data_IF_162618774149
#
_entry.id   IF_162618774149
#
_cell.length_a   1.000
_cell.length_b   1.000
_cell.length_c   1.000
_cell.angle_alpha   90.00
_cell.angle_beta   90.00
_cell.angle_gamma   90.00
#
_symmetry.space_group_name_H-M   'P 1'
#
loop_
_entity.id
_entity.type
_entity.pdbx_description
1 polymer ?
#
# COMPACT_ATOMS: atom_id res chain seq x y z
N UNK A 1 -13.82 -1.62 26.35
CA UNK A 1 -12.61 -0.97 26.56
C UNK A 1 -12.19 0.25 26.24
N UNK A 2 -11.13 1.17 26.37
CA UNK A 2 -11.00 2.28 26.96
C UNK A 2 -9.27 2.42 26.53
N UNK A 3 -9.08 2.93 25.04
CA UNK A 3 -7.44 3.44 24.91
C UNK A 3 -7.46 4.90 24.84
N UNK A 4 -6.13 5.01 24.59
CA UNK A 4 -5.92 6.84 24.74
C UNK A 4 -5.90 6.91 23.26
N UNK A 5 -5.45 5.86 21.87
CA UNK A 5 -5.76 6.39 21.02
C UNK A 5 -5.95 4.71 20.40
N UNK A 6 -7.22 5.31 19.45
CA UNK A 6 -8.15 4.53 18.32
C UNK A 6 -7.30 4.18 17.11
N UNK A 7 -6.56 3.50 16.09
CA UNK A 7 -5.71 3.52 14.88
C UNK A 7 -7.09 2.93 14.23
N UNK A 8 -7.28 3.18 12.93
CA UNK A 8 -8.27 2.84 12.33
C UNK A 8 -7.06 2.16 10.78
N UNK A 9 -6.96 1.28 10.74
CA UNK A 9 -6.00 0.77 9.55
C UNK A 9 -4.99 0.13 10.17
N UNK A 10 -4.59 -0.92 9.46
CA UNK A 10 -3.17 -1.61 10.61
C UNK A 10 -1.92 -1.41 8.32
N UNK A 11 -2.36 -0.71 7.87
CA UNK A 11 -1.16 -0.87 6.75
C UNK A 11 0.01 0.55 7.28
N UNK A 12 1.18 0.22 6.40
CA UNK A 12 2.49 1.00 6.91
C UNK A 12 2.10 2.26 7.65
N UNK A 13 1.23 3.30 7.31
CA UNK A 13 1.16 4.30 7.76
C UNK A 13 0.25 4.19 9.75
N UNK A 14 -0.71 3.14 9.51
CA UNK A 14 -1.38 2.87 10.95
C UNK A 14 -0.36 2.42 11.82
N UNK A 15 0.31 1.40 11.51
CA UNK A 15 1.22 0.67 12.23
C UNK A 15 1.95 1.38 12.73
N UNK A 16 2.93 2.06 11.79
CA UNK A 16 3.80 3.33 12.27
C UNK A 16 3.27 3.94 13.10
N UNK A 17 2.13 4.71 13.17
CA UNK A 17 1.62 5.44 13.79
C UNK A 17 1.52 4.94 15.24
N UNK A 18 0.58 3.55 15.17
CA UNK A 18 0.84 2.70 16.71
C UNK A 18 1.91 2.44 17.61
N UNK A 19 2.94 1.79 16.86
CA UNK A 19 4.00 1.45 16.78
C UNK A 19 5.06 2.48 17.63
N UNK A 20 5.42 3.78 17.27
CA UNK A 20 5.50 5.17 18.21
C UNK A 20 4.43 5.59 19.27
N UNK A 21 3.11 5.41 18.78
CA UNK A 21 2.37 5.71 20.65
C UNK A 21 2.81 4.52 21.51
N UNK A 22 2.37 3.27 20.86
CA UNK A 22 2.73 2.62 21.93
C UNK A 22 4.07 2.51 22.67
N UNK A 23 5.69 2.49 21.68
CA UNK A 23 6.67 2.94 22.71
C UNK A 23 6.72 4.52 23.81
N UNK A 24 5.64 4.55 23.26
CA UNK A 24 5.40 6.31 24.37
C UNK A 24 4.90 6.11 25.77
N UNK A 25 4.92 4.72 25.75
CA UNK A 25 3.56 4.14 26.96
C UNK A 25 1.69 4.75 26.77
N UNK A 26 1.42 5.22 25.30
CA UNK A 26 0.21 4.70 25.10
C UNK A 26 -0.46 3.68 25.03
N UNK A 27 -1.83 3.60 25.72
CA UNK A 27 -2.95 2.50 25.17
C UNK A 27 -3.16 2.85 23.48
N UNK A 28 -3.17 2.05 22.85
CA UNK A 28 -3.25 1.91 21.23
C UNK A 28 -4.13 0.49 21.16
N UNK A 29 -5.33 0.45 20.53
CA UNK A 29 -5.98 0.18 19.74
C UNK A 29 -5.70 0.41 18.13
N UNK A 30 -5.25 -0.62 17.42
CA UNK A 30 -5.03 -0.94 16.52
C UNK A 30 -5.93 -1.85 15.46
N UNK A 31 -6.57 -1.13 14.65
CA UNK A 31 -8.08 -2.02 14.23
C UNK A 31 -8.08 -2.46 12.74
N UNK A 32 -7.90 -3.70 12.29
CA UNK A 32 -7.68 -3.54 10.79
C UNK A 32 -8.86 -5.01 10.07
N UNK A 33 -9.25 -4.77 9.25
CA UNK A 33 -10.30 -5.14 8.11
C UNK A 33 -9.84 -6.72 8.54
N UNK A 34 -8.52 -7.05 7.43
CA UNK A 34 -8.21 -8.12 7.31
C UNK A 34 -6.48 -7.91 7.13
N UNK A 35 -5.77 -8.59 8.08
CA UNK A 35 -4.22 -8.93 8.10
C UNK A 35 -4.00 -9.61 6.95
N UNK A 36 -4.54 -10.46 6.22
CA UNK A 36 -4.14 -11.11 4.80
C UNK A 36 -4.50 -10.51 3.93
N UNK A 37 -5.42 -9.16 3.77
CA UNK A 37 -5.44 -8.42 2.46
C UNK A 37 -4.13 -8.35 2.01
N UNK A 38 -3.54 -8.84 0.90
CA UNK A 38 -2.90 -7.85 0.10
C UNK A 38 -3.57 -6.90 -0.48
N UNK A 39 -3.17 -5.15 -0.27
CA UNK A 39 -3.38 -4.56 -0.78
C UNK A 39 -2.80 -4.40 -2.36
N UNK A 40 -3.36 -3.70 -3.09
CA UNK A 40 -2.90 -3.85 -4.49
C UNK A 40 -1.38 -2.75 -4.60
N UNK A 41 -0.55 -2.82 -4.92
CA UNK A 41 0.80 -2.07 -5.15
C UNK A 41 1.56 -2.65 -5.91
N UNK A 42 1.88 -2.17 -6.49
CA UNK A 42 3.82 -2.49 -7.54
C UNK A 42 4.82 -3.10 -6.46
N UNK A 43 4.81 -2.08 -5.06
CA UNK A 43 5.72 -2.99 -4.37
C UNK A 43 7.09 -1.62 -3.56
N UNK A 44 7.25 -0.91 -4.80
CA UNK A 44 8.32 0.07 -4.85
C UNK A 44 8.23 0.63 -4.29
N UNK A 45 9.58 1.27 -3.34
CA UNK A 45 9.96 1.80 -2.30
C UNK A 45 11.31 2.38 -2.54
N UNK A 46 11.37 3.72 -2.18
CA UNK A 46 12.79 4.53 -2.15
C UNK A 46 13.50 3.71 -0.96
N UNK A 47 14.93 4.03 -0.95
CA UNK A 47 15.70 2.91 -0.22
C UNK A 47 16.03 3.90 0.84
N UNK A 48 15.91 5.18 0.96
CA UNK A 48 15.74 6.79 1.39
C UNK A 48 14.48 6.30 3.13
N UNK A 49 13.66 5.83 2.40
CA UNK A 49 12.79 5.14 3.69
C UNK A 49 13.37 4.17 4.73
N UNK A 50 14.26 3.22 3.81
CA UNK A 50 14.87 2.48 5.32
C UNK A 50 15.80 2.86 5.57
N UNK A 51 16.90 3.93 4.92
CA UNK A 51 18.13 4.61 5.40
C UNK A 51 17.70 5.44 6.59
N UNK A 52 17.01 6.18 6.18
CA UNK A 52 16.53 7.38 7.59
C UNK A 52 15.21 7.77 8.27
N UNK A 53 14.41 6.80 7.44
CA UNK A 53 13.22 6.79 8.33
C UNK A 53 12.69 5.94 9.05
N UNK A 54 12.58 4.42 8.42
CA UNK A 54 12.84 3.00 8.94
C UNK A 54 13.28 2.34 8.50
N UNK A 55 14.65 1.91 9.33
CA UNK A 55 15.44 1.11 8.58
C UNK A 55 15.21 -0.52 9.02
N UNK A 56 14.06 -0.77 9.87
CA UNK A 56 13.57 -1.93 10.07
C UNK A 56 13.05 -2.76 9.03
N UNK A 57 12.64 -2.50 7.74
CA UNK A 57 12.45 -2.89 6.50
C UNK A 57 13.80 -3.45 6.06
N UNK A 58 14.65 -3.60 6.46
CA UNK A 58 16.13 -3.70 6.07
C UNK A 58 16.04 -5.66 6.22
N UNK A 59 14.91 -5.91 6.79
CA UNK A 59 14.93 -7.29 7.80
C UNK A 59 14.22 -8.28 6.41
N UNK A 60 13.62 -7.51 5.61
CA UNK A 60 13.04 -7.90 4.66
C UNK A 60 14.07 -8.63 3.47
N UNK A 61 15.39 -8.12 3.54
CA UNK A 61 16.30 -8.37 2.64
C UNK A 61 16.16 -8.12 1.23
N UNK A 62 15.69 -6.91 0.77
CA UNK A 62 14.98 -6.52 -0.54
C UNK A 62 16.03 -6.35 -1.87
N UNK A 63 15.73 -6.95 -2.73
CA UNK A 63 16.82 -6.72 -4.08
C UNK A 63 16.79 -5.08 -4.26
N UNK A 64 18.02 -4.29 -4.40
CA UNK A 64 17.74 -3.08 -4.51
C UNK A 64 17.98 -2.80 -6.27
N UNK A 65 17.20 -2.00 -6.57
CA UNK A 65 16.99 -1.66 -7.94
C UNK A 65 18.16 -0.33 -8.46
N UNK A 66 18.88 -0.60 -9.74
CA UNK A 66 19.60 0.71 -9.65
C UNK A 66 20.15 0.98 -11.14
N UNK A 67 18.30 0.72 -11.41
CA UNK A 67 18.23 1.16 -13.01
C UNK A 67 16.76 0.84 -13.37
N UNK A 68 16.05 1.31 -14.72
CA UNK A 68 14.75 0.91 -15.05
C UNK A 68 14.76 1.04 -16.46
N UNK A 69 14.34 -0.06 -17.29
CA UNK A 69 14.10 -0.13 -18.74
C UNK A 69 12.71 0.61 -18.86
N UNK A 70 12.90 1.56 -19.50
CA UNK A 70 11.24 2.08 -20.26
C UNK A 70 11.20 1.83 -21.52
N UNK A 71 10.35 1.65 -21.65
CA UNK A 71 9.22 1.12 -22.97
C UNK A 71 8.29 2.53 -23.88
N UNK A 72 9.02 2.88 -24.90
CA UNK A 72 7.34 3.40 -25.25
C UNK A 72 6.61 2.84 -25.85
N UNK A 73 5.61 3.24 -26.11
CA UNK A 73 3.85 2.70 -26.63
C UNK A 73 4.17 1.09 -27.74
N UNK A 74 5.41 1.48 -28.78
CA UNK A 74 5.79 0.81 -29.56
C UNK A 74 6.90 0.32 -29.44
N UNK A 75 7.13 0.55 -28.15
CA UNK A 75 8.24 -0.97 -27.53
C UNK A 75 9.90 -0.89 -27.75
N UNK A 76 9.73 0.70 -28.25
CA UNK A 76 11.59 1.20 -28.35
C UNK A 76 11.87 1.61 -26.93
N UNK A 77 13.01 0.56 -26.43
CA UNK A 77 14.12 0.76 -25.12
C UNK A 77 14.92 2.20 -25.15
N UNK A 78 14.33 2.05 -23.56
CA UNK A 78 15.67 3.18 -22.89
C UNK A 78 16.17 2.36 -21.87
N UNK A 79 17.08 2.64 -21.98
CA UNK A 79 18.20 2.03 -20.46
C UNK A 79 18.38 3.50 -19.65
N UNK A 80 17.94 3.17 -18.51
CA UNK A 80 18.35 4.59 -17.30
C UNK A 80 19.20 3.94 -16.23
N UNK A 81 20.25 4.16 -15.76
CA UNK A 81 20.65 3.64 -14.67
C UNK A 81 21.25 4.92 -13.23
N UNK A 82 21.06 4.49 -12.61
CA UNK A 82 21.32 5.41 -11.05
C UNK A 82 22.30 5.46 -10.06
N UNK A 83 22.90 3.99 -10.29
CA UNK A 83 24.04 3.30 -9.54
C UNK A 83 24.74 4.49 -8.41
N UNK A 84 25.02 5.59 -9.34
CA UNK A 84 26.21 6.85 -9.07
C UNK A 84 25.37 8.13 -8.15
N UNK A 85 24.29 7.58 -8.01
CA UNK A 85 23.35 9.16 -7.26
C UNK A 85 23.00 8.68 -6.19
N UNK A 86 23.02 7.25 -5.58
CA UNK A 86 22.38 7.84 -4.50
C UNK A 86 20.99 6.76 -4.07
N UNK A 87 20.16 7.21 -5.43
CA UNK A 87 18.88 6.95 -5.11
C UNK A 87 18.13 5.63 -5.60
N UNK A 88 18.71 4.53 -5.26
CA UNK A 88 18.23 3.48 -5.40
C UNK A 88 17.00 3.39 -4.78
N UNK A 89 16.34 2.71 -5.37
CA UNK A 89 15.10 2.01 -4.97
C UNK A 89 14.93 0.69 -4.74
N UNK A 90 13.72 0.22 -4.02
CA UNK A 90 13.48 -1.52 -3.83
C UNK A 90 12.17 -1.48 -4.21
N UNK A 91 11.56 -3.45 -4.81
CA UNK A 91 10.16 -3.81 -4.78
C UNK A 91 10.24 -4.87 -3.65
N UNK A 92 9.14 -4.93 -3.32
CA UNK A 92 8.55 -5.86 -2.11
C UNK A 92 7.33 -6.17 -1.94
N UNK A 93 7.25 -7.29 -1.88
CA UNK A 93 5.40 -7.86 -1.52
C UNK A 93 4.95 -6.61 -0.41
N UNK A 94 3.56 -5.84 -0.28
CA UNK A 94 3.24 -5.51 0.21
C UNK A 94 2.43 -5.97 1.53
N UNK A 95 2.10 -7.38 1.35
CA UNK A 95 1.62 -8.21 2.28
C UNK A 95 2.54 -8.26 3.41
N UNK A 96 4.22 -8.27 3.38
CA UNK A 96 5.56 -9.12 3.94
C UNK A 96 5.97 -7.32 4.70
N UNK A 97 5.49 -6.19 3.98
CA UNK A 97 6.00 -5.10 4.42
C UNK A 97 4.38 -5.19 5.61
N UNK A 98 3.29 -4.83 5.20
CA UNK A 98 2.66 -4.49 5.81
C UNK A 98 2.56 -5.28 7.61
N UNK A 99 3.08 -7.09 6.76
CA UNK A 99 2.97 -7.93 8.48
C UNK A 99 4.52 -7.11 9.33
N UNK A 100 5.70 -7.11 8.79
CA UNK A 100 6.69 -6.61 9.07
C UNK A 100 6.46 -5.59 10.19
N UNK A 101 5.61 -4.40 9.54
CA UNK A 101 5.46 -3.10 10.45
C UNK A 101 4.29 -3.17 11.58
N UNK A 102 3.60 -4.09 10.92
CA UNK A 102 2.41 -4.50 12.22
C UNK A 102 2.95 -5.53 13.34
N UNK A 103 3.80 -6.21 13.19
CA UNK A 103 4.34 -7.15 14.14
C UNK A 103 5.18 -6.16 14.74
N UNK A 104 6.14 -5.45 14.57
CA UNK A 104 7.07 -4.39 15.46
C UNK A 104 6.10 -3.05 15.93
N UNK A 105 4.60 -3.12 15.43
CA UNK A 105 3.48 -2.37 16.76
C UNK A 105 2.79 -3.07 17.52
N UNK A 106 3.10 -4.20 17.44
CA UNK A 106 2.57 -5.18 18.39
C UNK A 106 3.60 -5.30 19.74
N UNK A 107 5.15 -5.80 18.88
CA UNK A 107 6.09 -5.45 19.56
C UNK A 107 6.07 -4.65 20.60
N UNK A 108 5.37 -3.45 20.15
CA UNK A 108 6.41 -2.02 20.61
C UNK A 108 4.53 -1.36 21.98
N UNK A 109 3.78 -2.85 21.53
CA UNK A 109 2.47 -2.62 22.85
C UNK A 109 1.07 -1.96 22.27
N UNK A 110 1.05 -2.12 20.68
CA UNK A 110 -0.40 -1.78 20.48
C UNK A 110 -0.90 -3.41 20.50
N UNK A 111 -2.03 -2.84 20.79
CA UNK A 111 -3.32 -4.50 20.72
C UNK A 111 -3.94 -4.23 19.63
N UNK A 112 -3.58 -5.31 18.74
CA UNK A 112 -4.40 -6.04 17.18
C UNK A 112 -5.30 -6.10 17.40
N UNK A 113 -6.46 -5.53 16.56
CA UNK A 113 -7.33 -6.35 16.21
C UNK A 113 -7.96 -6.28 14.46
N UNK A 114 -7.63 -7.71 14.48
CA UNK A 114 -7.97 -8.05 12.83
C UNK A 114 -9.51 -8.39 13.02
N UNK A 115 -9.89 -8.59 11.63
CA UNK A 115 -11.69 -9.14 11.36
C UNK A 115 -12.49 -7.68 11.59
N UNK A 116 -12.03 -6.52 11.17
CA UNK A 116 -13.05 -5.40 12.48
C UNK A 116 -12.87 -4.33 11.64
N UNK A 117 -13.89 -4.40 10.26
CA UNK A 117 -14.19 -3.27 9.31
C UNK A 117 -14.28 -2.13 9.97
N UNK A 118 -13.45 -1.45 10.24
CA UNK A 118 -14.01 0.52 11.23
C UNK A 118 -15.05 1.13 9.65
N UNK A 119 -16.35 1.65 10.16
CA UNK A 119 -17.34 1.92 9.29
C UNK A 119 -17.95 3.83 10.06
N UNK A 120 -17.62 3.97 11.22
CA UNK A 120 -18.54 4.95 11.95
C UNK A 120 -17.92 5.59 13.12
N UNK A 121 -17.84 6.43 13.62
CA UNK A 121 -18.16 7.08 14.90
C UNK A 121 -18.82 6.90 16.05
N UNK A 122 -18.57 6.60 17.31
CA UNK A 122 -19.54 6.28 18.63
C UNK A 122 -18.68 7.91 18.93
N UNK A 123 -20.38 8.72 19.03
CA UNK A 123 -21.05 10.43 18.98
C UNK A 123 -21.64 10.18 20.56
N UNK A 124 -21.11 11.07 21.58
CA UNK A 124 -21.55 11.25 22.78
C UNK A 124 -21.76 13.02 22.90
N UNK A 125 -22.84 13.46 23.53
CA UNK A 125 -22.50 14.84 23.41
C UNK A 125 -21.61 15.51 22.33
N UNK A 126 -22.22 15.45 20.75
CA UNK A 126 -21.51 15.94 19.77
C UNK A 126 -19.78 15.67 19.65
N UNK A 127 -19.05 14.75 20.65
CA UNK A 127 -18.11 14.44 20.36
C UNK A 127 -17.87 12.89 19.85
N UNK A 128 -17.05 12.86 19.08
CA UNK A 128 -16.33 11.13 18.44
C UNK A 128 -15.44 10.94 19.58
N UNK A 129 -15.97 10.13 20.60
CA UNK A 129 -15.23 9.15 21.15
C UNK A 129 -14.54 7.83 20.77
N UNK A 130 -15.27 7.09 20.21
CA UNK A 130 -14.50 6.15 19.58
C UNK A 130 -14.96 5.94 17.94
N UNK A 131 -14.43 4.59 17.65
CA UNK A 131 -14.84 4.05 16.21
C UNK A 131 -15.54 2.76 16.55
N UNK A 132 -16.35 2.42 15.65
CA UNK A 132 -17.39 1.13 14.73
C UNK A 132 -17.36 0.80 14.51
N UNK A 133 -16.60 -0.73 14.53
CA UNK A 133 -16.14 -1.71 13.80
C UNK A 133 -17.23 -2.58 13.20
N UNK A 134 -17.53 -3.42 12.12
CA UNK A 134 -18.44 -4.48 11.59
C UNK A 134 -17.58 -5.62 11.74
N UNK A 135 -17.52 -7.17 12.56
CA UNK A 135 -17.14 -8.46 12.63
C UNK A 135 -18.16 -9.20 11.58
N UNK A 136 -17.84 -10.61 11.89
CA UNK A 136 -18.67 -11.53 11.64
C UNK A 136 -20.00 -11.60 12.52
N UNK A 137 -19.22 -11.62 13.81
CA UNK A 137 -20.18 -11.53 15.16
C UNK A 137 -20.82 -10.35 15.57
N UNK A 138 -21.13 -9.32 15.12
CA UNK A 138 -21.99 -7.86 14.93
C UNK A 138 -21.06 -6.94 14.66
N UNK A 139 -21.30 -5.66 15.61
CA UNK A 139 -20.85 -4.30 15.53
C UNK A 139 -20.09 -4.61 17.22
N UNK A 140 -18.61 -3.86 16.94
CA UNK A 140 -18.00 -3.90 18.39
C UNK A 140 -17.51 -2.17 18.01
N UNK A 141 -17.03 -2.05 19.28
CA UNK A 141 -17.28 -0.68 19.87
C UNK A 141 -16.01 -0.20 20.51
N UNK A 142 -15.04 0.63 19.81
CA UNK A 142 -13.56 1.11 20.42
C UNK A 142 -13.51 2.60 20.87
N UNK A 143 -13.82 2.35 21.95
CA UNK A 143 -13.71 4.14 22.95
C UNK A 143 -12.38 4.45 22.90
N UNK A 144 -11.61 5.72 22.61
CA UNK A 144 -10.74 6.30 22.23
C UNK A 144 -11.07 8.03 22.37
N UNK A 145 -9.36 8.59 22.84
CA UNK A 145 -9.88 10.08 23.47
C UNK A 145 -9.46 10.61 21.68
N UNK A 146 -8.33 10.33 21.02
CA UNK A 146 -7.78 10.42 19.67
C UNK A 146 -8.27 9.08 18.55
N UNK A 147 -8.65 9.47 17.72
CA UNK A 147 -8.69 8.77 16.27
C UNK A 147 -7.56 9.07 15.17
N UNK A 148 -7.71 8.53 15.01
CA UNK A 148 -6.28 8.28 13.37
C UNK A 148 -6.95 7.09 12.64
N UNK A 149 -7.31 7.89 11.76
CA UNK A 149 -8.05 7.80 10.04
C UNK A 149 -6.74 7.12 9.59
N UNK A 150 -6.05 5.96 9.13
CA UNK A 150 -4.65 5.27 8.51
C UNK A 150 -5.73 4.48 8.02
N UNK A 151 -6.94 4.22 7.27
CA UNK A 151 -7.75 2.94 6.95
C UNK A 151 -7.67 3.38 4.65
N UNK A 152 -6.84 4.14 4.60
CA UNK A 152 -6.62 4.09 2.87
C UNK A 152 -7.56 5.16 2.22
N UNK A 153 -7.51 4.64 0.59
CA UNK A 153 -7.82 5.47 -0.24
C UNK A 153 -9.51 5.67 -0.24
N UNK A 154 -10.14 4.32 0.45
CA UNK A 154 -11.56 4.29 -0.05
C UNK A 154 -12.27 4.54 1.81
N UNK A 155 -11.33 5.12 2.67
CA UNK A 155 -11.99 5.71 3.89
C UNK A 155 -13.24 6.10 4.03
N UNK A 156 -14.07 5.62 4.56
CA UNK A 156 -15.54 5.63 5.26
C UNK A 156 -15.28 6.73 6.12
N UNK A 157 -14.15 6.42 7.08
CA UNK A 157 -13.92 7.20 8.22
C UNK A 157 -14.03 8.95 8.07
N UNK A 158 -12.68 9.38 6.96
CA UNK A 158 -12.77 10.35 6.88
C UNK A 158 -13.48 11.46 5.86
N UNK A 159 -13.96 10.24 5.14
CA UNK A 159 -15.97 10.72 4.37
C UNK A 159 -16.47 10.87 5.80
N UNK A 160 -16.99 10.00 7.01
CA UNK A 160 -17.60 10.76 7.80
C UNK A 160 -17.25 11.23 8.72
N UNK A 161 -16.18 11.53 9.12
CA UNK A 161 -15.17 12.88 9.59
C UNK A 161 -15.72 14.18 9.10
N UNK A 162 -15.65 14.08 8.05
CA UNK A 162 -15.69 15.77 7.71
C UNK A 162 -14.70 16.40 7.09
N UNK A 163 -13.14 15.38 6.89
CA UNK A 163 -12.13 15.68 6.78
C UNK A 163 -12.23 15.96 5.49
N UNK A 164 -12.76 15.50 4.54
CA UNK A 164 -12.80 15.19 3.05
C UNK A 164 -13.84 14.70 2.57
N UNK A 165 -14.13 15.04 1.01
CA UNK A 165 -15.51 14.43 0.73
C UNK A 165 -14.50 12.75 -0.15
N UNK A 166 -15.58 12.16 -0.91
CA UNK A 166 -15.30 11.10 -2.33
C UNK A 166 -14.54 11.48 -2.87
N UNK A 167 -13.39 11.06 -3.17
CA UNK A 167 -12.45 11.53 -4.49
C UNK A 167 -13.42 11.49 -5.54
N UNK A 168 -13.27 12.44 -6.60
CA UNK A 168 -13.65 12.14 -8.22
C UNK A 168 -12.84 11.41 -8.70
N UNK A 169 -13.78 10.62 -9.53
CA UNK A 169 -12.49 10.17 -10.67
C UNK A 169 -11.56 10.50 -11.38
N UNK A 170 -11.40 11.29 -11.77
CA UNK A 170 -10.15 12.39 -12.15
C UNK A 170 -9.37 12.53 -11.42
N UNK A 171 -9.62 12.27 -10.10
CA UNK A 171 -8.34 12.70 -9.11
C UNK A 171 -7.95 11.26 -8.67
N UNK A 172 -7.80 10.77 -9.22
CA UNK A 172 -7.13 9.16 -8.61
C UNK A 172 -6.85 8.71 -10.06
N UNK A 173 -5.50 7.31 -9.34
CA UNK A 173 -4.97 6.42 -10.41
C UNK A 173 -5.98 5.17 -10.19
N UNK A 174 -6.11 4.84 -11.71
CA UNK A 174 -6.79 3.35 -11.26
C UNK A 174 -5.69 2.18 -11.41
N UNK A 175 -5.23 1.25 -10.50
CA UNK A 175 -4.38 0.17 -10.70
C UNK A 175 -5.11 -1.57 -10.03
N UNK A 176 -4.55 -2.26 -11.04
CA UNK A 176 -4.58 -3.46 -10.94
C UNK A 176 -2.94 -4.45 -11.44
N UNK A 177 -2.91 -5.32 -10.49
CA UNK A 177 -1.53 -5.46 -10.45
C UNK A 177 -1.64 -6.73 -9.97
N UNK A 178 -0.72 -7.91 -10.18
CA UNK A 178 -0.56 -9.47 -9.73
C UNK A 178 0.55 -9.71 -9.06
N UNK A 179 1.39 -10.23 -8.32
CA UNK A 179 2.22 -11.16 -8.08
C UNK A 179 2.38 -12.48 -8.76
N UNK A 180 3.49 -12.69 -9.98
CA UNK A 180 3.46 -14.25 -10.44
C UNK A 180 4.82 -14.71 -10.04
N UNK A 181 4.53 -15.86 -9.10
CA UNK A 181 5.63 -16.44 -8.99
C UNK A 181 6.38 -17.56 -10.53
N UNK A 182 7.58 -17.73 -9.94
CA UNK A 182 8.20 -18.68 -11.16
C UNK A 182 9.85 -18.03 -10.92
N UNK A 183 10.64 -18.72 -11.57
CA UNK A 183 11.83 -18.22 -11.99
C UNK A 183 11.29 -17.21 -13.55
N UNK A 184 12.22 -16.43 -13.21
CA UNK A 184 11.91 -14.84 -14.03
C UNK A 184 13.66 -14.32 -15.34
N UNK A 185 13.55 -14.16 -15.97
CA UNK A 185 14.79 -13.33 -17.01
C UNK A 185 14.84 -12.09 -16.89
N UNK A 186 13.48 -11.35 -16.29
CA UNK A 186 13.92 -10.09 -15.86
C UNK A 186 14.98 -10.17 -14.86
N UNK A 187 15.93 -8.64 -14.98
CA UNK A 187 16.99 -8.34 -14.27
C UNK A 187 16.58 -8.02 -13.13
N UNK A 188 16.66 -8.80 -11.82
CA UNK A 188 16.03 -8.18 -10.84
C UNK A 188 16.66 -6.82 -9.74
N UNK A 189 17.61 -6.18 -10.92
CA UNK A 189 18.19 -5.15 -10.53
C UNK A 189 17.56 -3.87 -10.58
N UNK A 190 16.83 -4.35 -12.11
CA UNK A 190 16.30 -2.95 -12.64
C UNK A 190 14.72 -2.84 -12.78
N UNK A 191 13.93 -1.92 -13.07
CA UNK A 191 12.38 -1.57 -12.82
C UNK A 191 11.96 -1.85 -14.39
N UNK A 192 11.25 -2.01 -14.75
CA UNK A 192 10.56 -2.27 -16.18
C UNK A 192 9.02 -1.66 -16.14
N UNK A 193 9.78 -0.24 -17.07
CA UNK A 193 8.18 0.36 -17.09
C UNK A 193 7.67 0.37 -18.58
N UNK A 194 6.54 0.31 -19.44
CA UNK A 194 5.94 0.55 -20.21
C UNK A 194 5.16 1.41 -20.08
N UNK A 195 5.17 2.40 -21.11
CA UNK A 195 4.24 3.66 -21.36
C UNK A 195 2.99 2.98 -22.58
N UNK A 196 1.89 3.68 -22.41
CA UNK A 196 0.56 2.99 -23.45
C UNK A 196 0.45 4.31 -24.12
N UNK A 197 -0.50 4.01 -25.09
CA UNK A 197 -1.09 5.30 -25.79
C UNK A 197 -2.82 5.73 -25.03
N UNK A 198 -2.59 5.62 -23.63
CA UNK A 198 -3.31 6.51 -22.04
C UNK A 198 -2.63 6.82 -21.46
N UNK A 199 -2.84 7.87 -20.12
CA UNK A 199 -2.24 8.39 -19.32
C UNK A 199 -2.25 7.60 -18.23
N UNK A 200 -1.05 6.96 -18.08
CA UNK A 200 -0.73 5.90 -17.51
C UNK A 200 0.67 5.05 -17.67
N UNK A 201 0.90 3.77 -17.06
CA UNK A 201 1.77 3.05 -17.13
C UNK A 201 1.41 1.72 -17.10
N UNK A 202 2.05 0.31 -17.64
CA UNK A 202 2.08 -0.89 -17.47
C UNK A 202 3.33 -0.85 -16.69
N UNK A 203 4.04 -2.28 -15.80
CA UNK A 203 5.50 -2.60 -14.78
C UNK A 203 5.01 -3.85 -15.38
N UNK A 204 6.52 -3.88 -14.89
CA UNK A 204 6.91 -5.42 -14.33
C UNK A 204 8.64 -5.08 -13.39
N UNK A 205 7.94 -5.12 -12.38
CA UNK A 205 8.68 -5.19 -10.52
C UNK A 205 9.41 -6.47 -10.75
N UNK A 206 10.13 -6.86 -11.19
CA UNK A 206 10.83 -8.29 -10.21
C UNK A 206 10.77 -7.92 -8.46
N UNK A 207 10.55 -8.59 -7.49
CA UNK A 207 11.04 -8.50 -6.70
C UNK A 207 12.20 -9.23 -6.03
N UNK A 208 12.43 -10.43 -6.48
CA UNK A 208 13.54 -11.38 -6.59
C UNK A 208 13.80 -12.64 -8.10
N UNK A 209 15.07 -13.36 -8.65
CA UNK A 209 14.58 -13.79 -9.17
C UNK A 209 13.26 -15.28 -9.20
N UNK A 210 12.89 -15.00 -8.60
CA UNK A 210 11.86 -16.11 -8.46
C UNK A 210 10.11 -15.49 -8.52
N UNK A 211 9.93 -14.03 -8.48
CA UNK A 211 8.78 -13.27 -8.08
C UNK A 211 8.62 -12.37 -9.00
N UNK A 212 8.07 -11.73 -9.85
CA UNK A 212 7.66 -10.48 -9.98
C UNK A 212 6.05 -9.78 -9.71
N UNK A 213 6.32 -8.66 -9.70
CA UNK A 213 4.87 -7.63 -9.74
C UNK A 213 4.41 -7.27 -10.72
N UNK A 214 3.65 -7.63 -11.62
CA UNK A 214 3.23 -7.25 -12.77
C UNK A 214 1.77 -6.34 -12.98
N UNK A 215 1.69 -4.79 -13.39
CA UNK A 215 0.22 -4.60 -13.57
C UNK A 215 0.40 -3.17 -14.49
N UNK A 216 -0.96 -2.45 -14.28
CA UNK A 216 -1.07 -1.40 -14.73
C UNK A 216 -2.02 -0.49 -14.42
N UNK A 217 -2.13 0.80 -14.36
CA UNK A 217 -3.15 1.50 -14.01
C UNK A 217 -3.09 2.56 -15.01
N UNK A 218 -4.13 3.46 -14.79
CA UNK A 218 -4.63 4.84 -15.72
C UNK A 218 -4.80 5.82 -14.57
N UNK A 219 -4.85 7.02 -14.96
CA UNK A 219 -5.19 8.17 -14.07
C UNK A 219 -5.52 9.76 -15.23
N UNK A 220 -6.44 10.15 -14.29
CA UNK A 220 -7.34 11.70 -14.82
C UNK A 220 -8.55 10.96 -15.98
N UNK A 221 -8.55 11.53 -17.02
CA UNK A 221 -9.87 11.40 -17.97
C UNK A 221 -9.86 9.36 -18.37
N UNK A 222 -8.47 9.30 -18.88
CA UNK A 222 -8.57 8.00 -19.36
C UNK A 222 -8.70 6.62 -18.34
N UNK A 223 -9.20 7.27 -16.90
CA UNK A 223 -9.66 6.56 -15.98
C UNK A 223 -11.27 5.87 -16.21
N UNK A 224 -11.89 6.68 -17.34
CA UNK A 224 -13.30 6.57 -17.90
C UNK A 224 -13.33 6.24 -19.20
N UNK A 225 -12.02 6.49 -20.17
CA UNK A 225 -11.92 6.00 -21.29
C UNK A 225 -11.53 4.46 -21.82
N UNK A 226 -11.04 4.00 -20.31
CA UNK A 226 -10.05 2.56 -20.74
C UNK A 226 -10.55 1.68 -19.51
N UNK A 227 -11.23 0.52 -19.81
CA UNK A 227 -11.29 -0.48 -19.05
C UNK A 227 -10.11 -1.14 -18.52
N UNK A 228 -9.68 -0.88 -17.24
CA UNK A 228 -8.71 -1.26 -16.23
C UNK A 228 -8.53 -2.97 -16.63
N UNK A 229 -9.45 -3.71 -16.82
CA UNK A 229 -9.49 -5.27 -16.29
C UNK A 229 -9.06 -5.41 -17.59
N UNK A 230 -9.50 -5.32 -18.89
CA UNK A 230 -8.86 -5.30 -20.80
C UNK A 230 -7.66 -5.11 -20.25
N UNK A 231 -6.93 -3.81 -20.27
CA UNK A 231 -5.88 -2.90 -20.35
C UNK A 231 -4.52 -4.17 -19.49
N UNK A 232 -5.02 -4.79 -18.72
CA UNK A 232 -4.34 -5.63 -17.90
C UNK A 232 -4.39 -6.74 -18.61
N UNK A 233 -5.18 -7.59 -18.68
CA UNK A 233 -5.40 -8.72 -19.58
C UNK A 233 -4.49 -8.36 -21.17
N UNK A 234 -4.22 -7.48 -21.43
CA UNK A 234 -3.86 -7.41 -22.96
C UNK A 234 -2.26 -6.78 -22.49
N UNK A 235 -2.15 -6.75 -20.87
CA UNK A 235 -0.58 -6.54 -20.87
C UNK A 235 0.01 -7.73 -20.57
N UNK A 236 -0.99 -8.32 -19.41
CA UNK A 236 0.22 -9.51 -19.28
C UNK A 236 0.34 -10.83 -19.93
N UNK A 237 -0.80 -10.55 -21.19
CA UNK A 237 -0.52 -11.82 -22.09
C UNK A 237 0.49 -11.09 -23.59
N UNK A 238 0.81 -10.05 -23.44
CA UNK A 238 1.64 -9.55 -24.85
C UNK A 238 3.02 -10.17 -24.81
N UNK A 239 3.47 -10.70 -25.79
CA UNK A 239 4.52 -11.13 -26.15
C UNK A 239 5.84 -10.28 -26.41
N UNK A 240 5.53 -8.95 -25.94
CA UNK A 240 6.84 -8.10 -26.03
C UNK A 240 6.81 -7.31 -24.48
N UNK A 241 6.12 -8.40 -23.78
CA UNK A 241 6.86 -8.07 -22.34
C UNK A 241 6.89 -9.43 -21.18
N UNK A 242 8.15 -9.25 -22.00
CA UNK A 242 9.27 -10.40 -21.72
C UNK A 242 10.80 -9.96 -21.37
#
# INVERSE_FOLDING_TARGET
MNYDVVVSGAGPAGSRCAEILARNGFNVALIERDINWRKPCGGGLSTRVMSKYYPQIRKLNPVSKKGAFMFSADFHKIEYNWEDYGEDSVVMDRLELDNLMRDIAVEAGAELFDKNTSFDFIIKNQKKIGVKTKTKSGIKEYLGKIIVIADGMSSKLAVRSGLRERWKIENIGLAKCSIIEGKTDFDETKSYIYFRPYKGYGWVFPIDNNQINIGCGTFEEDNLNYNLNEIYDDFINNPNIK
#
